data_IF_369173789282
#
_entry.id   IF_369173789282
#
_cell.length_a   1.000
_cell.length_b   1.000
_cell.length_c   1.000
_cell.angle_alpha   90.00
_cell.angle_beta   90.00
_cell.angle_gamma   90.00
#
_symmetry.space_group_name_H-M   'P 1'
#
loop_
_entity.id
_entity.type
_entity.pdbx_description
1 polymer ?
#
# COMPACT_ATOMS: atom_id res chain seq x y z
N UNK A 1 17.37 14.51 28.21
CA UNK A 1 16.19 15.24 28.14
C UNK A 1 14.82 14.02 27.54
N UNK A 2 13.89 13.40 27.94
CA UNK A 2 13.38 12.45 27.66
C UNK A 2 11.74 13.22 26.92
N UNK A 3 11.41 13.40 25.74
CA UNK A 3 10.52 14.39 25.33
C UNK A 3 9.38 13.75 25.83
N UNK A 4 8.64 14.25 26.20
CA UNK A 4 6.98 14.19 26.53
C UNK A 4 6.08 13.82 25.08
N UNK A 5 6.31 12.84 24.35
CA UNK A 5 5.94 12.42 23.28
C UNK A 5 4.17 13.17 23.52
N UNK A 6 3.47 12.30 24.62
CA UNK A 6 2.14 12.43 24.85
C UNK A 6 1.48 13.29 26.00
N UNK A 7 0.28 13.47 25.77
CA UNK A 7 -0.19 14.66 26.65
C UNK A 7 -0.31 13.76 28.15
N UNK A 8 -0.05 14.38 28.66
CA UNK A 8 -0.31 13.84 30.59
C UNK A 8 -1.37 13.86 31.29
N UNK A 9 -2.58 14.15 30.24
CA UNK A 9 -3.88 14.07 30.93
C UNK A 9 -4.69 12.75 30.55
N UNK A 10 -4.36 12.63 28.95
CA UNK A 10 -5.22 11.52 28.59
C UNK A 10 -4.35 10.37 28.42
N UNK A 11 -2.87 10.77 28.08
CA UNK A 11 -1.98 9.32 27.91
C UNK A 11 -2.15 9.42 26.50
N UNK A 12 -3.18 9.33 25.61
CA UNK A 12 -3.49 8.71 24.55
C UNK A 12 -2.99 9.38 23.05
N UNK A 13 -3.26 10.91 23.22
CA UNK A 13 -3.19 11.81 22.28
C UNK A 13 -1.65 12.60 22.24
N UNK A 14 -0.71 12.75 21.12
CA UNK A 14 0.34 13.50 21.44
C UNK A 14 0.34 15.14 21.72
N UNK A 15 0.95 15.56 22.93
CA UNK A 15 0.83 16.79 23.50
C UNK A 15 0.63 17.95 21.98
N UNK A 16 0.11 19.10 22.43
CA UNK A 16 -0.66 19.89 21.21
C UNK A 16 0.88 21.04 20.46
N UNK A 17 1.55 20.73 21.76
CA UNK A 17 3.20 21.68 20.93
C UNK A 17 4.15 21.13 22.05
N UNK A 18 5.14 20.76 21.49
CA UNK A 18 6.24 19.86 22.72
C UNK A 18 7.06 20.97 23.55
N UNK A 19 6.30 22.05 23.90
CA UNK A 19 6.70 23.31 24.93
C UNK A 19 5.29 23.01 25.92
N UNK A 20 4.31 22.23 25.85
CA UNK A 20 2.85 22.24 26.64
C UNK A 20 3.24 20.59 26.45
N UNK A 21 1.97 20.07 28.09
CA UNK A 21 2.25 19.15 28.44
C UNK A 21 0.60 18.24 28.29
N UNK A 22 -0.29 19.16 27.10
CA UNK A 22 -1.42 18.39 27.00
C UNK A 22 -1.99 18.56 25.46
N UNK A 23 -2.74 17.96 25.04
CA UNK A 23 -3.43 17.74 23.63
C UNK A 23 -4.29 18.77 23.63
N UNK A 24 -4.70 19.15 22.19
CA UNK A 24 -6.31 19.73 21.73
C UNK A 24 -7.58 19.98 22.55
N UNK A 25 -7.48 18.35 22.74
CA UNK A 25 -8.67 17.89 23.46
C UNK A 25 -8.72 18.10 25.10
N UNK A 26 -7.50 17.82 25.92
CA UNK A 26 -7.46 18.59 27.39
C UNK A 26 -7.01 19.64 27.56
N UNK A 27 -7.39 20.64 26.54
CA UNK A 27 -6.61 22.27 26.62
C UNK A 27 -7.17 22.69 27.93
N UNK A 28 -6.42 23.62 29.09
CA UNK A 28 -6.81 24.13 29.63
C UNK A 28 -7.90 25.51 29.56
N UNK A 29 -8.98 24.87 30.35
CA UNK A 29 -10.19 25.58 30.41
C UNK A 29 -11.24 25.31 28.88
N UNK A 30 -11.17 23.88 28.64
CA UNK A 30 -12.14 23.41 27.43
C UNK A 30 -11.20 22.69 26.08
N UNK A 31 -11.80 21.84 25.76
CA UNK A 31 -10.86 21.60 23.96
C UNK A 31 -11.10 22.75 23.28
N UNK A 32 -9.47 23.10 22.96
CA UNK A 32 -9.44 23.91 21.64
C UNK A 32 -9.34 23.18 20.18
N UNK A 33 -9.76 23.99 19.45
CA UNK A 33 -9.31 23.40 17.95
C UNK A 33 -7.85 23.49 17.72
N UNK A 34 -7.35 22.38 17.31
CA UNK A 34 -5.80 22.54 16.06
C UNK A 34 -6.07 23.12 15.26
N UNK A 35 -4.74 23.67 15.18
CA UNK A 35 -4.56 24.86 13.64
C UNK A 35 -4.16 23.96 12.80
N UNK A 36 -4.80 24.31 11.61
CA UNK A 36 -4.47 23.40 9.97
C UNK A 36 -2.75 23.07 9.96
N UNK A 37 -2.59 22.08 9.37
CA UNK A 37 -1.17 21.25 9.17
C UNK A 37 -0.16 22.47 8.47
N UNK A 38 0.61 23.39 8.97
CA UNK A 38 1.44 24.55 8.31
C UNK A 38 2.27 23.98 7.06
N UNK A 39 2.26 22.36 7.00
CA UNK A 39 3.06 22.14 5.47
C UNK A 39 2.05 21.77 4.25
N UNK A 40 0.65 21.11 4.70
CA UNK A 40 -0.15 20.69 3.65
C UNK A 40 -1.62 21.71 3.57
N UNK A 41 -1.95 22.42 5.14
CA UNK A 41 -3.36 22.99 5.08
C UNK A 41 -4.34 21.83 5.89
N UNK A 42 -3.91 20.48 5.67
CA UNK A 42 -4.72 19.79 6.73
C UNK A 42 -5.44 20.54 8.29
N UNK A 43 -6.79 19.97 8.13
CA UNK A 43 -7.82 20.32 9.61
C UNK A 43 -7.95 19.23 9.87
N UNK A 44 -7.35 18.15 9.70
CA UNK A 44 -7.38 16.79 10.68
C UNK A 44 -6.44 15.95 10.58
N UNK A 45 -6.30 15.14 11.53
CA UNK A 45 -5.21 14.25 11.76
C UNK A 45 -3.80 15.05 12.62
N UNK A 46 -3.92 16.44 13.19
CA UNK A 46 -3.45 17.02 14.02
C UNK A 46 -2.76 16.18 14.67
N UNK A 47 -0.94 16.26 14.60
CA UNK A 47 -0.17 15.25 15.39
C UNK A 47 0.28 16.51 16.66
N UNK A 48 1.58 16.67 16.23
CA UNK A 48 1.92 18.19 17.11
C UNK A 48 3.12 19.01 16.52
N UNK A 49 3.11 20.15 16.96
CA UNK A 49 3.93 21.44 16.81
C UNK A 49 3.40 22.08 15.34
N UNK A 50 2.29 21.83 15.07
CA UNK A 50 1.17 22.64 13.80
C UNK A 50 1.57 21.70 12.57
N UNK A 51 1.78 20.33 12.63
CA UNK A 51 1.52 19.27 11.82
C UNK A 51 0.98 18.41 11.52
N UNK A 52 0.97 17.68 10.92
CA UNK A 52 -0.41 16.28 10.75
C UNK A 52 0.53 15.41 11.26
N UNK A 53 -0.26 14.18 11.23
CA UNK A 53 0.65 12.93 11.38
C UNK A 53 1.28 12.22 9.65
N UNK A 54 0.70 12.62 8.99
CA UNK A 54 1.38 12.27 7.57
C UNK A 54 2.03 13.16 7.49
N UNK A 55 2.58 14.66 8.02
CA UNK A 55 4.08 15.45 7.36
C UNK A 55 4.52 15.67 8.67
N UNK A 56 4.46 15.27 9.64
CA UNK A 56 5.33 15.21 10.95
C UNK A 56 6.11 14.02 10.76
N UNK A 57 7.07 13.84 11.27
CA UNK A 57 8.32 13.13 11.21
C UNK A 57 8.12 11.92 11.65
N UNK A 58 7.46 12.03 12.86
CA UNK A 58 7.28 10.85 13.71
C UNK A 58 6.22 10.89 13.34
N UNK A 59 5.17 11.39 12.85
CA UNK A 59 3.68 10.96 12.75
C UNK A 59 3.44 9.21 12.37
N UNK A 60 2.29 8.94 12.28
CA UNK A 60 2.02 7.58 11.73
C UNK A 60 3.05 7.38 10.79
N UNK A 61 3.51 6.26 9.99
CA UNK A 61 3.71 6.29 8.22
C UNK A 61 2.22 5.99 7.64
N UNK A 62 1.83 6.95 6.71
CA UNK A 62 1.11 6.89 5.74
C UNK A 62 1.44 6.38 4.56
N UNK A 63 0.14 5.41 4.14
CA UNK A 63 0.65 5.01 2.68
C UNK A 63 -0.02 5.75 2.00
N UNK A 64 0.08 6.26 1.04
CA UNK A 64 -0.78 6.91 -0.33
C UNK A 64 0.14 6.45 -1.88
N UNK A 65 -0.52 7.02 -2.20
CA UNK A 65 -0.39 7.38 -3.86
C UNK A 65 1.24 7.97 -4.62
N UNK A 66 1.63 7.67 -5.52
CA UNK A 66 3.05 8.71 -5.95
C UNK A 66 2.42 9.71 -6.42
N UNK A 67 2.90 10.37 -6.06
CA UNK A 67 2.40 11.99 -7.16
C UNK A 67 2.84 11.58 -8.77
N UNK A 68 3.96 11.11 -8.71
CA UNK A 68 4.31 11.09 -10.11
C UNK A 68 3.64 10.02 -11.26
N UNK A 69 3.66 9.06 -10.53
CA UNK A 69 2.77 7.51 -11.48
C UNK A 69 1.75 6.96 -10.64
N UNK A 70 0.88 7.30 -9.98
CA UNK A 70 -0.07 7.01 -8.96
C UNK A 70 -0.11 5.81 -8.50
N UNK A 71 1.07 4.79 -8.28
CA UNK A 71 1.36 3.76 -7.48
C UNK A 71 0.83 3.57 -6.14
N UNK A 72 0.34 3.05 -5.80
CA UNK A 72 -0.07 3.21 -4.57
C UNK A 72 0.93 1.94 -3.48
N UNK A 73 0.89 2.52 -2.37
CA UNK A 73 2.21 2.28 -1.30
C UNK A 73 3.43 3.21 -1.43
N UNK A 74 3.52 4.45 -1.85
CA UNK A 74 3.78 5.29 -1.47
C UNK A 74 4.02 5.90 -0.29
N UNK A 75 5.32 5.59 0.60
CA UNK A 75 5.43 6.34 1.97
C UNK A 75 6.16 7.56 2.05
N UNK A 76 6.12 8.39 3.06
CA UNK A 76 7.05 9.81 3.78
C UNK A 76 8.57 9.47 3.76
N UNK A 77 8.53 8.48 3.24
CA UNK A 77 10.60 8.09 3.52
C UNK A 77 10.89 8.93 2.20
N UNK A 78 10.03 9.27 1.28
CA UNK A 78 10.67 9.21 -0.30
C UNK A 78 9.74 10.58 -0.56
N UNK A 79 9.64 10.96 0.22
CA UNK A 79 8.60 12.25 -0.37
C UNK A 79 7.19 11.81 -1.13
N UNK A 80 7.07 10.52 -0.72
CA UNK A 80 6.06 10.34 -0.76
C UNK A 80 5.59 9.41 -2.26
N UNK A 81 7.51 9.64 -3.13
CA UNK A 81 7.72 8.81 -4.22
C UNK A 81 7.90 7.62 -4.10
N UNK A 82 7.24 6.63 -5.13
CA UNK A 82 7.92 5.27 -5.37
C UNK A 82 9.67 5.35 -5.50
N UNK A 83 10.57 4.34 -5.30
CA UNK A 83 11.92 4.40 -5.70
C UNK A 83 12.10 4.58 -6.84
N UNK A 84 11.54 4.20 -7.94
CA UNK A 84 11.09 4.17 -9.57
C UNK A 84 10.92 5.58 -9.69
N UNK A 85 9.89 6.15 -9.41
CA UNK A 85 10.18 7.61 -9.58
C UNK A 85 10.98 8.70 -9.51
N UNK A 86 11.36 7.95 -8.20
CA UNK A 86 12.79 9.12 -8.21
C UNK A 86 14.42 8.89 -8.82
N UNK A 87 14.46 7.41 -8.95
CA UNK A 87 15.58 7.53 -10.14
C UNK A 87 14.93 8.39 -11.44
N UNK A 88 13.65 7.97 -11.78
CA UNK A 88 13.70 8.56 -12.84
C UNK A 88 13.42 9.88 -13.22
N UNK A 89 13.37 10.72 -12.12
CA UNK A 89 13.53 12.41 -11.27
C UNK A 89 14.91 12.91 -12.01
N UNK A 90 15.70 11.92 -11.25
CA UNK A 90 17.29 11.98 -11.47
C UNK A 90 18.03 12.26 -12.77
N UNK A 91 17.06 11.25 -13.83
CA UNK A 91 17.33 11.29 -14.91
C UNK A 91 17.26 12.52 -15.89
N UNK A 92 15.75 12.42 -15.82
CA UNK A 92 14.84 13.50 -16.88
C UNK A 92 14.40 14.45 -16.23
N UNK A 93 14.31 15.60 -17.34
CA UNK A 93 13.61 16.92 -17.03
C UNK A 93 11.94 16.68 -16.95
N UNK A 94 11.35 18.10 -16.13
CA UNK A 94 9.99 18.19 -16.16
C UNK A 94 9.72 18.44 -17.53
N UNK A 95 8.61 18.64 -17.78
CA UNK A 95 7.83 18.47 -19.02
C UNK A 95 6.38 17.75 -19.03
N UNK A 96 5.53 18.17 -19.77
CA UNK A 96 3.82 18.11 -20.10
C UNK A 96 3.89 16.38 -20.64
N UNK A 97 3.43 15.70 -20.63
CA UNK A 97 3.64 14.30 -20.88
C UNK A 97 2.07 13.95 -22.17
N UNK A 98 2.57 13.60 -23.15
CA UNK A 98 2.04 13.52 -24.32
C UNK A 98 0.75 12.76 -24.10
N UNK A 99 0.29 11.57 -23.36
CA UNK A 99 -0.33 10.80 -22.81
C UNK A 99 -1.13 11.00 -22.37
N UNK A 100 -0.45 11.67 -21.29
CA UNK A 100 -1.58 11.98 -19.87
C UNK A 100 -1.63 13.38 -19.48
N UNK A 101 -0.84 14.12 -20.05
CA UNK A 101 -0.83 15.55 -19.88
C UNK A 101 -0.44 16.60 -19.04
N UNK A 102 -0.26 15.54 -17.73
CA UNK A 102 0.63 16.12 -16.24
C UNK A 102 1.99 16.32 -16.90
N UNK A 103 2.25 17.27 -15.66
CA UNK A 103 3.76 18.04 -16.14
C UNK A 103 4.38 17.46 -14.45
N UNK A 104 5.20 16.22 -14.99
CA UNK A 104 5.86 15.18 -14.41
C UNK A 104 6.99 14.85 -15.19
N UNK A 105 7.97 14.63 -14.81
CA UNK A 105 9.65 13.85 -16.03
C UNK A 105 9.62 13.16 -16.74
N UNK A 106 9.59 13.69 -17.84
CA UNK A 106 9.58 12.71 -18.86
C UNK A 106 10.69 12.20 -20.19
N UNK A 107 10.13 11.36 -20.75
CA UNK A 107 11.64 10.93 -21.21
C UNK A 107 11.67 11.53 -22.86
N UNK A 108 13.05 11.15 -23.23
CA UNK A 108 13.36 11.73 -24.75
C UNK A 108 12.22 11.88 -26.00
N UNK A 109 10.64 10.69 -26.04
CA UNK A 109 9.60 10.57 -26.22
C UNK A 109 8.63 11.63 -25.64
N UNK A 110 8.63 12.37 -25.30
CA UNK A 110 7.79 13.34 -24.08
C UNK A 110 6.82 12.33 -23.13
N UNK A 111 7.18 11.34 -23.03
CA UNK A 111 6.72 10.16 -21.91
C UNK A 111 7.15 10.09 -20.63
N UNK A 112 5.74 10.09 -19.58
CA UNK A 112 6.27 10.15 -18.23
C UNK A 112 6.43 8.83 -17.96
N UNK A 113 6.92 8.43 -16.72
CA UNK A 113 7.33 7.09 -16.07
C UNK A 113 6.30 5.95 -16.50
N UNK A 114 5.04 6.39 -15.85
CA UNK A 114 3.90 5.51 -16.14
C UNK A 114 3.32 5.62 -17.41
N UNK A 115 3.03 6.34 -18.44
CA UNK A 115 3.04 6.16 -19.41
C UNK A 115 4.09 5.09 -20.47
N UNK A 116 4.94 4.97 -20.35
CA UNK A 116 6.28 4.41 -20.91
C UNK A 116 6.40 2.99 -20.45
N UNK A 117 5.61 2.95 -19.22
CA UNK A 117 6.33 1.67 -18.10
C UNK A 117 4.44 0.58 -18.76
N UNK A 118 3.13 1.30 -18.97
CA UNK A 118 1.72 0.75 -19.32
C UNK A 118 2.10 0.41 -20.98
N UNK A 119 3.28 0.80 -21.91
CA UNK A 119 3.54 0.31 -23.24
C UNK A 119 4.74 -1.31 -23.16
N UNK A 120 5.62 -0.85 -22.33
CA UNK A 120 6.25 -2.11 -22.09
C UNK A 120 5.53 -3.41 -21.82
N UNK A 121 4.46 -2.65 -20.61
CA UNK A 121 3.45 -4.28 -20.24
C UNK A 121 2.55 -4.93 -21.36
N UNK A 122 2.10 -3.71 -22.15
CA UNK A 122 1.14 -4.03 -23.00
C UNK A 122 1.91 -4.72 -24.22
N UNK A 123 3.51 -4.41 -24.47
CA UNK A 123 4.30 -5.49 -25.47
C UNK A 123 4.46 -6.41 -24.74
N UNK A 124 4.37 -6.63 -23.66
CA UNK A 124 5.40 -8.19 -22.97
C UNK A 124 4.22 -8.92 -22.70
N UNK A 125 2.61 -8.71 -23.05
CA UNK A 125 1.46 -9.11 -23.15
C UNK A 125 1.22 -9.69 -24.78
N UNK A 126 1.71 -11.05 -25.14
CA UNK A 126 1.05 -10.96 -26.58
C UNK A 126 0.93 -9.66 -27.39
N UNK A 127 1.97 -9.00 -27.91
CA UNK A 127 1.77 -7.92 -28.55
C UNK A 127 0.78 -7.97 -29.88
N UNK A 128 -0.43 -6.62 -29.96
CA UNK A 128 -0.76 -6.72 -31.24
C UNK A 128 0.06 -6.30 -32.07
N UNK A 129 -0.50 -6.64 -32.91
CA UNK A 129 0.21 -6.31 -34.30
C UNK A 129 -1.11 -5.51 -35.22
N UNK A 130 -0.53 -3.85 -35.73
CA UNK A 130 0.58 -3.62 -35.52
C UNK A 130 0.72 -3.05 -33.95
N UNK A 131 2.41 -3.55 -33.52
CA UNK A 131 3.02 -2.66 -32.46
C UNK A 131 2.20 -0.98 -31.59
N UNK A 132 1.65 -0.66 -30.48
CA UNK A 132 1.27 -0.08 -30.42
C UNK A 132 2.18 1.13 -29.51
N UNK A 133 2.67 2.47 -30.52
CA UNK A 133 2.70 3.77 -30.52
C UNK A 133 2.68 4.06 -28.27
N UNK A 134 3.46 4.98 -28.01
CA UNK A 134 2.89 5.31 -26.53
C UNK A 134 1.28 6.04 -26.30
N UNK A 135 0.92 6.37 -27.63
CA UNK A 135 -0.20 6.70 -26.91
C UNK A 135 -1.39 6.07 -27.07
N UNK A 136 -1.47 5.16 -28.76
CA UNK A 136 -2.03 4.06 -28.56
C UNK A 136 -2.52 2.84 -27.50
N UNK A 137 -0.99 2.60 -26.63
CA UNK A 137 -0.64 1.56 -25.55
C UNK A 137 -1.29 2.13 -24.22
N UNK A 138 -1.71 3.24 -24.26
CA UNK A 138 -2.21 4.68 -23.44
C UNK A 138 -3.96 4.73 -23.40
N UNK A 139 -4.45 4.07 -24.44
CA UNK A 139 -5.84 4.56 -25.45
C UNK A 139 -6.86 4.01 -23.73
N UNK A 140 -6.15 2.57 -23.06
CA UNK A 140 -7.77 2.02 -22.23
C UNK A 140 -7.33 2.30 -20.62
N UNK A 141 -6.69 3.43 -20.34
CA UNK A 141 -6.53 3.70 -19.09
C UNK A 141 -4.86 3.08 -18.80
N UNK A 142 -4.72 3.20 -17.65
CA UNK A 142 -3.88 2.56 -17.02
C UNK A 142 -4.00 1.48 -15.77
N UNK A 143 -3.12 0.54 -16.08
CA UNK A 143 -3.78 -0.22 -14.57
C UNK A 143 -2.86 0.37 -13.70
N UNK A 144 -3.62 -0.01 -12.24
CA UNK A 144 -3.61 -0.08 -10.87
C UNK A 144 -1.47 -0.54 -10.99
N UNK A 145 -1.22 0.29 -10.36
CA UNK A 145 0.57 -0.03 -9.84
C UNK A 145 0.42 0.08 -8.85
N UNK A 146 1.47 -0.90 -7.96
CA UNK A 146 1.74 -0.87 -6.30
C UNK A 146 3.69 -0.05 -6.09
N UNK A 147 3.51 1.00 -5.90
CA UNK A 147 4.60 1.11 -5.78
C UNK A 147 6.08 -0.05 -5.03
N UNK A 148 7.00 0.10 -5.42
CA UNK A 148 8.41 -0.64 -5.25
C UNK A 148 8.00 -2.00 -5.00
N UNK A 149 7.08 -3.05 -5.81
CA UNK A 149 6.84 -3.98 -6.21
C UNK A 149 7.35 -4.66 -7.19
N UNK A 150 8.49 -3.48 -7.94
CA UNK A 150 9.21 -4.29 -9.73
C UNK A 150 10.33 -5.11 -8.82
N UNK A 151 10.58 -4.83 -7.70
CA UNK A 151 11.79 -5.72 -7.61
C UNK A 151 11.68 -7.03 -6.47
N UNK A 152 10.21 -7.14 -6.12
CA UNK A 152 10.04 -8.29 -4.80
C UNK A 152 9.74 -9.58 -6.13
N UNK A 153 9.18 -8.97 -7.53
CA UNK A 153 9.69 -10.58 -8.01
C UNK A 153 11.00 -10.89 -8.89
N UNK A 154 11.91 -10.01 -8.15
CA UNK A 154 13.79 -9.82 -8.72
C UNK A 154 14.33 -10.31 -7.51
N UNK A 155 13.63 -10.25 -6.33
CA UNK A 155 14.24 -10.30 -5.07
C UNK A 155 14.59 -12.29 -5.64
N UNK A 156 15.80 -12.88 -5.64
CA UNK A 156 16.12 -14.18 -6.29
C UNK A 156 14.78 -15.01 -5.27
N UNK A 157 14.03 -15.41 -6.07
CA UNK A 157 13.40 -16.53 -5.47
C UNK A 157 14.49 -17.32 -4.68
N UNK A 158 14.35 -18.00 -4.23
CA UNK A 158 15.60 -18.71 -3.59
C UNK A 158 15.12 -20.18 -4.39
N UNK A 159 16.22 -20.59 -4.97
CA UNK A 159 16.76 -21.54 -5.87
C UNK A 159 15.90 -22.57 -5.31
N UNK A 160 15.58 -23.15 -3.92
CA UNK A 160 15.30 -23.99 -3.12
C UNK A 160 14.60 -23.23 -2.40
N UNK A 161 12.78 -24.17 -2.07
CA UNK A 161 12.09 -23.59 -1.04
C UNK A 161 12.63 -23.97 0.18
N UNK A 162 12.54 -22.82 1.06
CA UNK A 162 12.53 -23.41 2.62
C UNK A 162 12.20 -24.77 2.77
N UNK A 163 13.08 -25.80 3.43
CA UNK A 163 12.43 -27.07 3.66
C UNK A 163 11.20 -26.68 4.72
N UNK A 164 10.28 -27.42 4.02
CA UNK A 164 9.11 -27.41 4.95
C UNK A 164 9.01 -27.49 6.54
N UNK A 165 9.44 -26.18 6.64
CA UNK A 165 9.00 -26.18 8.02
C UNK A 165 8.13 -26.57 9.19
N UNK A 166 8.53 -27.78 9.84
CA UNK A 166 6.99 -28.51 10.49
C UNK A 166 6.01 -27.32 10.78
N UNK A 167 5.28 -27.36 10.45
CA UNK A 167 3.99 -25.78 10.69
C UNK A 167 3.52 -27.02 12.25
N UNK A 168 4.52 -26.82 13.33
CA UNK A 168 3.58 -27.52 14.65
C UNK A 168 2.33 -27.10 14.72
N UNK A 169 1.53 -27.82 15.25
CA UNK A 169 0.21 -27.78 15.36
C UNK A 169 -0.58 -26.83 15.68
N UNK A 170 -1.51 -26.18 14.66
CA UNK A 170 -1.65 -24.70 14.52
C UNK A 170 -2.11 -23.80 15.50
N UNK A 171 -1.41 -23.63 16.79
CA UNK A 171 -1.26 -23.17 18.13
C UNK A 171 -1.82 -21.94 18.23
N UNK A 172 -2.27 -21.13 17.07
CA UNK A 172 -3.13 -19.84 17.05
C UNK A 172 -4.03 -19.99 15.98
N UNK A 173 -5.00 -20.80 15.74
CA UNK A 173 -6.13 -19.96 15.41
C UNK A 173 -7.26 -20.84 16.73
N UNK A 174 -8.26 -19.56 16.97
CA UNK A 174 -9.12 -19.11 15.86
C UNK A 174 -8.31 -17.89 15.89
N UNK A 175 -8.64 -16.94 14.74
CA UNK A 175 -8.29 -15.31 14.40
C UNK A 175 -10.16 -15.06 14.91
N UNK A 176 -10.67 -14.26 15.81
CA UNK A 176 -11.39 -13.62 16.41
C UNK A 176 -12.29 -12.41 15.30
N UNK A 177 -11.88 -12.29 14.04
CA UNK A 177 -12.30 -11.53 13.30
C UNK A 177 -12.53 -11.92 11.94
N UNK A 178 -13.70 -11.77 12.08
CA UNK A 178 -14.06 -12.58 10.07
C UNK A 178 -13.93 -11.58 9.05
N UNK A 179 -12.91 -11.97 8.25
CA UNK A 179 -12.59 -11.02 7.32
C UNK A 179 -13.47 -10.86 6.19
N UNK A 180 -14.50 -9.59 6.61
CA UNK A 180 -16.10 -9.33 5.90
C UNK A 180 -15.37 -8.94 4.29
N UNK A 181 -15.52 -9.58 3.05
CA UNK A 181 -15.85 -9.94 1.70
C UNK A 181 -15.40 -7.95 1.73
N UNK A 182 -15.24 -7.84 0.57
CA UNK A 182 -14.88 -6.53 0.48
C UNK A 182 -16.01 -6.20 -1.01
N UNK A 183 -15.83 -7.13 -1.56
CA UNK A 183 -17.14 -7.64 -2.30
C UNK A 183 -17.77 -8.78 -2.84
N UNK A 184 -19.10 -8.93 -2.24
CA UNK A 184 -19.73 -10.39 -2.68
C UNK A 184 -19.86 -10.62 -3.88
N UNK A 185 -18.74 -11.39 -4.49
CA UNK A 185 -18.19 -11.81 -6.03
C UNK A 185 -18.61 -13.09 -5.85
N UNK A 186 -18.95 -14.05 -6.73
CA UNK A 186 -19.09 -15.52 -6.85
C UNK A 186 -17.76 -15.90 -7.34
N UNK A 187 -16.86 -16.37 -6.81
CA UNK A 187 -15.27 -16.83 -7.24
C UNK A 187 -15.91 -17.81 -8.38
N UNK A 188 -15.42 -17.36 -9.47
CA UNK A 188 -15.41 -18.59 -11.09
C UNK A 188 -13.90 -18.63 -10.66
N UNK A 189 -14.39 -20.20 -10.66
CA UNK A 189 -12.86 -20.93 -10.11
C UNK A 189 -12.56 -22.28 -11.36
N UNK A 190 -13.64 -21.98 -12.85
CA UNK A 190 -13.20 -22.42 -13.92
C UNK A 190 -11.87 -23.07 -13.94
N UNK A 191 -11.45 -21.47 -14.29
CA UNK A 191 -9.65 -21.62 -14.41
C UNK A 191 -8.68 -22.55 -13.88
N UNK A 192 -8.93 -22.58 -12.27
CA UNK A 192 -8.66 -23.28 -11.24
C UNK A 192 -8.71 -24.62 -11.45
N UNK A 193 -10.39 -25.51 -11.67
CA UNK A 193 -10.83 -26.86 -12.48
C UNK A 193 -9.85 -26.91 -13.20
N UNK A 194 -9.65 -26.29 -14.39
CA UNK A 194 -9.02 -26.36 -15.76
C UNK A 194 -7.41 -26.60 -15.66
N UNK A 195 -6.62 -25.92 -14.21
CA UNK A 195 -5.18 -26.15 -14.22
C UNK A 195 -5.34 -27.19 -13.27
N UNK A 196 -6.12 -27.52 -13.10
CA UNK A 196 -5.99 -28.67 -11.83
C UNK A 196 -5.30 -28.02 -10.20
N UNK A 197 -5.92 -26.86 -9.83
CA UNK A 197 -5.74 -26.34 -8.77
C UNK A 197 -6.57 -26.53 -7.60
N UNK A 198 -7.17 -27.04 -7.85
CA UNK A 198 -8.19 -27.50 -6.67
C UNK A 198 -8.43 -28.62 -5.40
N UNK A 199 -7.13 -29.11 -6.17
CA UNK A 199 -6.73 -30.40 -5.20
C UNK A 199 -5.74 -29.48 -4.48
N UNK A 200 -6.20 -29.30 -2.41
CA UNK A 200 -5.35 -28.82 -1.47
C UNK A 200 -4.16 -29.39 -1.55
N UNK A 201 -3.19 -28.39 -1.37
CA UNK A 201 -1.78 -28.49 -1.92
C UNK A 201 -1.28 -29.24 -1.12
N UNK A 202 -1.50 -29.80 0.36
CA UNK A 202 -1.80 -30.23 1.42
C UNK A 202 -3.00 -30.98 1.60
N UNK A 203 -2.98 -32.28 1.57
CA UNK A 203 -3.78 -33.20 2.07
C UNK A 203 -4.16 -33.19 3.25
N UNK A 204 -2.81 -33.52 4.22
CA UNK A 204 -3.45 -33.66 5.53
C UNK A 204 -3.67 -32.40 6.32
N UNK A 205 -3.28 -31.17 5.49
CA UNK A 205 -3.68 -29.57 5.93
C UNK A 205 -5.46 -29.86 5.68
N UNK A 206 -5.95 -30.30 4.80
CA UNK A 206 -7.08 -30.11 4.23
C UNK A 206 -7.85 -31.09 5.67
N UNK A 207 -7.48 -32.34 6.15
CA UNK A 207 -8.02 -33.58 6.72
C UNK A 207 -8.07 -32.37 8.27
N UNK A 208 -7.18 -31.68 8.46
CA UNK A 208 -6.86 -31.35 9.74
C UNK A 208 -8.03 -30.19 9.92
N UNK A 209 -8.20 -29.37 8.88
CA UNK A 209 -9.24 -28.26 8.77
C UNK A 209 -10.26 -28.99 9.43
N UNK A 210 -11.18 -29.90 7.90
CA UNK A 210 -11.78 -30.73 8.43
C UNK A 210 -12.36 -31.02 10.02
N UNK A 211 -11.40 -31.74 10.53
CA UNK A 211 -12.11 -31.74 11.72
C UNK A 211 -12.17 -30.87 12.83
N UNK A 212 -11.16 -29.60 12.84
CA UNK A 212 -11.13 -29.22 13.74
C UNK A 212 -12.69 -27.92 13.23
N UNK A 213 -13.07 -27.60 12.28
CA UNK A 213 -14.66 -27.28 11.49
C UNK A 213 -15.41 -28.55 12.10
N UNK A 214 -15.54 -29.50 12.48
CA UNK A 214 -16.32 -30.56 12.78
C UNK A 214 -16.73 -30.55 14.46
N UNK A 215 -15.43 -30.55 14.99
CA UNK A 215 -14.92 -30.01 16.66
C UNK A 215 -15.51 -28.97 16.62
N UNK A 216 -15.16 -28.11 16.37
CA UNK A 216 -16.02 -26.71 16.87
C UNK A 216 -17.41 -26.45 16.58
N UNK A 217 -17.77 -27.14 15.75
CA UNK A 217 -19.61 -27.31 15.38
C UNK A 217 -19.98 -28.03 16.76
N UNK A 218 -19.79 -29.24 16.72
CA UNK A 218 -20.12 -30.00 17.91
C UNK A 218 -19.97 -28.87 19.47
N UNK A 219 -19.11 -28.44 19.51
CA UNK A 219 -18.97 -27.56 21.23
C UNK A 219 -19.60 -26.30 20.88
N UNK A 220 -20.31 -25.72 19.31
CA UNK A 220 -20.77 -24.47 19.17
C UNK A 220 -21.62 -24.44 18.59
N UNK A 221 -22.26 -25.33 18.11
CA UNK A 221 -23.81 -25.70 17.45
C UNK A 221 -23.66 -25.31 15.53
#
# INVERSE_FOLDING_TARGET
MSWQSFCATCGEWPVAFTTVKFCFGCWPGGSAVPPPCLECGSTTDYFTNGLCGRCHRMGHVTIDTCPDCFAWGASKHRAWRCTACNGWREKRKLGVCSCCSREVPINIYGACRLCTKQRTRVLATKPPLPLPDLIAANRNRQQLWFADMGKAASARRPKSPPPPVAVGTLARFPVTHLQLPLFRFERDLSVARRVGHLDPRDANLALLLDQHVDEFGRAHG
#
